data_IF_399970659278
#
_entry.id   IF_399970659278
#
_cell.length_a   1.000
_cell.length_b   1.000
_cell.length_c   1.000
_cell.angle_alpha   90.00
_cell.angle_beta   90.00
_cell.angle_gamma   90.00
#
_symmetry.space_group_name_H-M   'P 1'
#
loop_
_entity.id
_entity.type
_entity.pdbx_description
1 polymer ?
#
# COMPACT_ATOMS: atom_id res chain seq x y z
N UNK A 1 -4.38 18.76 -13.29
CA UNK A 1 -3.55 18.85 -11.54
C UNK A 1 -2.65 17.89 -11.53
N UNK A 2 -1.44 17.73 -10.80
CA UNK A 2 -0.58 16.74 -10.58
C UNK A 2 -0.76 16.02 -9.48
N UNK A 3 -1.10 14.70 -9.83
CA UNK A 3 -1.33 13.78 -8.46
C UNK A 3 0.02 13.17 -8.57
N UNK A 4 0.31 12.69 -6.99
CA UNK A 4 1.48 11.87 -6.91
C UNK A 4 1.10 10.57 -5.85
N UNK A 5 1.30 9.67 -6.44
CA UNK A 5 1.13 8.34 -5.83
C UNK A 5 1.91 7.30 -5.38
N UNK A 6 2.01 6.81 -4.52
CA UNK A 6 2.71 5.77 -3.70
C UNK A 6 2.20 4.11 -3.45
N UNK A 7 3.52 3.41 -3.97
CA UNK A 7 3.18 1.88 -4.04
C UNK A 7 3.20 1.29 -3.05
N UNK A 8 2.53 0.02 -2.94
CA UNK A 8 2.53 -0.72 -1.32
C UNK A 8 3.02 -1.85 -1.88
N UNK A 9 2.65 -2.63 -1.10
CA UNK A 9 3.63 -4.72 -1.50
C UNK A 9 3.16 -4.96 -2.58
N UNK A 10 4.50 -5.61 -3.26
CA UNK A 10 4.49 -6.20 -4.32
C UNK A 10 5.50 -5.17 -5.35
N UNK A 11 5.31 -4.60 -5.17
CA UNK A 11 6.06 -3.43 -5.78
C UNK A 11 7.94 -3.48 -5.68
N UNK A 12 8.21 -4.13 -4.50
CA UNK A 12 9.59 -4.58 -4.53
C UNK A 12 10.63 -5.33 -5.25
N UNK A 13 11.96 -4.85 -5.66
CA UNK A 13 13.19 -5.90 -6.29
C UNK A 13 14.33 -5.76 -5.55
N UNK A 14 15.08 -6.67 -5.82
CA UNK A 14 16.60 -6.15 -5.64
C UNK A 14 17.11 -5.33 -6.38
N UNK A 15 17.96 -4.86 -5.23
CA UNK A 15 18.87 -3.51 -5.27
C UNK A 15 18.30 -2.25 -6.14
N UNK A 16 16.75 -2.25 -5.56
CA UNK A 16 15.80 -0.85 -5.34
C UNK A 16 16.25 0.02 -3.83
N UNK A 17 16.34 1.16 -4.55
CA UNK A 17 17.14 2.11 -4.02
C UNK A 17 18.85 2.56 -3.69
N UNK A 18 19.41 1.54 -4.78
CA UNK A 18 20.57 1.77 -4.78
C UNK A 18 21.27 2.68 -6.01
N UNK A 19 20.50 2.83 -7.11
CA UNK A 19 21.15 4.32 -7.53
C UNK A 19 20.68 5.74 -7.08
N UNK A 20 19.60 5.22 -5.94
CA UNK A 20 19.41 6.96 -5.86
C UNK A 20 20.20 7.34 -4.84
N UNK A 21 20.62 6.14 -3.81
CA UNK A 21 21.97 6.23 -2.66
C UNK A 21 23.25 6.81 -3.24
N UNK A 22 23.60 6.10 -4.23
CA UNK A 22 24.91 6.34 -4.60
C UNK A 22 24.84 7.76 -5.79
N UNK A 23 23.67 7.78 -6.10
CA UNK A 23 23.53 9.42 -7.11
C UNK A 23 23.65 10.77 -6.41
N UNK A 24 22.98 10.83 -5.05
CA UNK A 24 22.71 11.83 -4.74
C UNK A 24 23.14 11.49 -3.05
N UNK A 25 23.52 12.35 -2.56
CA UNK A 25 24.46 12.51 -0.95
C UNK A 25 22.87 12.75 0.15
N UNK A 26 22.31 13.17 -0.21
CA UNK A 26 21.08 13.88 0.68
C UNK A 26 20.13 12.63 0.54
N UNK A 27 19.84 11.86 -0.22
CA UNK A 27 19.60 10.06 -0.06
C UNK A 27 20.02 9.48 0.67
N UNK A 28 21.79 9.61 0.98
CA UNK A 28 22.65 9.07 1.44
C UNK A 28 22.55 8.66 2.68
N UNK A 29 22.24 10.03 3.07
CA UNK A 29 21.91 10.07 4.49
C UNK A 29 20.94 9.79 5.10
N UNK A 30 19.73 9.82 3.99
CA UNK A 30 18.21 9.39 4.49
C UNK A 30 18.20 7.82 4.86
N UNK A 31 18.87 7.10 3.73
CA UNK A 31 19.70 5.96 3.88
C UNK A 31 19.74 5.24 5.12
N UNK A 32 20.90 6.20 5.33
CA UNK A 32 21.53 5.70 7.03
C UNK A 32 20.72 5.95 7.77
N UNK A 33 20.65 7.08 8.12
CA UNK A 33 19.39 7.29 8.97
C UNK A 33 18.11 6.29 9.12
N UNK A 34 18.02 5.73 8.05
CA UNK A 34 16.67 4.37 8.62
C UNK A 34 17.10 3.21 8.88
N UNK A 35 18.55 3.25 8.59
CA UNK A 35 18.92 2.02 9.28
C UNK A 35 19.29 2.24 10.79
N UNK A 36 19.68 3.31 11.23
CA UNK A 36 19.84 4.13 13.19
C UNK A 36 18.10 3.37 13.05
N UNK A 37 17.68 4.27 12.82
CA UNK A 37 16.07 4.15 12.91
C UNK A 37 15.45 2.68 13.64
N UNK A 38 15.93 1.47 12.54
CA UNK A 38 15.55 0.25 12.51
C UNK A 38 16.32 -0.37 13.22
N UNK A 39 17.65 -0.15 13.88
CA UNK A 39 18.01 -1.04 14.42
C UNK A 39 19.04 -2.28 13.56
N UNK A 40 18.79 -1.67 12.23
CA UNK A 40 19.35 -3.07 11.57
C UNK A 40 19.81 -2.54 9.81
N UNK A 41 20.58 -2.92 9.38
CA UNK A 41 21.07 -2.15 8.00
C UNK A 41 20.07 -2.97 7.07
N UNK A 42 18.63 -2.36 6.43
CA UNK A 42 17.76 -2.20 5.61
C UNK A 42 18.35 -2.16 4.25
N UNK A 43 19.15 -1.16 4.01
CA UNK A 43 19.75 -0.67 2.88
C UNK A 43 20.61 -2.75 2.32
N UNK A 44 20.89 -3.09 3.54
CA UNK A 44 21.60 -4.27 2.87
C UNK A 44 21.17 -5.16 2.15
N UNK A 45 19.95 -5.24 2.60
CA UNK A 45 18.58 -6.11 1.85
C UNK A 45 18.23 -5.75 0.98
N UNK A 46 18.09 -4.33 1.04
CA UNK A 46 17.32 -3.29 -0.37
C UNK A 46 18.35 -3.74 -1.01
N UNK A 47 19.49 -3.50 -1.35
CA UNK A 47 21.05 -3.22 -2.36
C UNK A 47 21.40 -4.69 -3.01
N UNK A 48 21.47 -6.10 -2.01
CA UNK A 48 21.79 -7.14 -1.89
C UNK A 48 21.26 -8.59 -1.50
N UNK A 49 20.13 -7.98 -1.16
CA UNK A 49 19.56 -9.22 -0.85
C UNK A 49 18.12 -9.91 -1.91
N UNK A 50 18.00 -11.05 -2.05
CA UNK A 50 17.51 -11.81 -2.62
C UNK A 50 15.64 -11.49 -2.61
N UNK A 51 15.22 -11.63 -3.96
CA UNK A 51 13.51 -11.63 -3.93
C UNK A 51 12.88 -12.03 -2.76
N UNK A 52 13.43 -13.35 -2.01
CA UNK A 52 12.90 -14.38 -1.03
C UNK A 52 12.90 -12.82 0.55
N UNK A 53 14.34 -12.39 0.48
CA UNK A 53 14.29 -11.45 1.46
C UNK A 53 13.68 -10.21 1.75
N UNK A 54 13.40 -9.84 0.53
CA UNK A 54 12.41 -8.98 0.57
C UNK A 54 10.92 -8.91 0.37
N UNK A 55 10.68 -10.35 0.51
CA UNK A 55 9.30 -10.65 0.85
C UNK A 55 8.72 -10.94 1.84
N UNK A 56 9.66 -10.84 2.70
CA UNK A 56 9.03 -10.95 4.65
C UNK A 56 8.73 -9.70 5.05
N UNK A 57 7.55 -9.64 5.47
CA UNK A 57 6.39 -8.53 5.33
C UNK A 57 7.14 -6.97 5.94
N UNK A 58 7.89 -7.60 7.49
CA UNK A 58 8.54 -7.03 8.56
C UNK A 58 9.74 -6.06 7.77
N UNK A 59 10.52 -6.33 5.96
CA UNK A 59 11.47 -6.09 5.58
C UNK A 59 10.82 -5.20 4.21
N UNK A 60 9.80 -6.19 3.55
CA UNK A 60 9.28 -5.33 2.50
C UNK A 60 8.21 -3.92 2.64
N UNK A 61 7.79 -3.70 3.72
CA UNK A 61 6.70 -2.41 4.13
C UNK A 61 7.74 -1.44 4.46
N UNK A 62 9.18 -1.56 5.20
CA UNK A 62 9.91 -0.26 5.41
C UNK A 62 11.08 -0.14 4.01
N UNK A 63 11.25 -0.90 3.31
CA UNK A 63 11.68 -0.79 2.63
C UNK A 63 11.10 0.34 1.04
N UNK A 64 9.81 0.18 0.83
CA UNK A 64 8.70 0.16 -0.18
C UNK A 64 8.98 1.54 0.18
N UNK A 65 8.44 2.18 1.74
CA UNK A 65 8.26 3.68 2.42
C UNK A 65 9.61 4.06 2.13
N UNK A 66 10.87 4.00 2.58
CA UNK A 66 11.84 4.40 2.47
C UNK A 66 12.36 4.54 1.47
N UNK A 67 12.34 3.69 0.22
CA UNK A 67 12.64 4.17 -1.21
C UNK A 67 11.48 5.62 -2.16
N UNK A 68 10.39 5.03 -1.64
CA UNK A 68 9.60 6.11 -1.90
C UNK A 68 9.54 7.47 -1.10
N UNK A 69 9.70 7.60 -0.08
CA UNK A 69 10.30 9.08 0.80
C UNK A 69 11.32 9.73 0.47
N UNK A 70 12.06 8.87 0.38
CA UNK A 70 13.54 9.09 0.13
C UNK A 70 13.39 9.76 -1.38
N UNK A 71 13.05 9.45 -2.40
CA UNK A 71 12.33 9.36 -3.67
C UNK A 71 11.99 11.41 -3.71
N UNK A 72 10.89 11.23 -2.88
CA UNK A 72 10.23 12.33 -2.89
C UNK A 72 10.71 13.31 -2.53
N UNK A 73 11.62 13.27 -0.89
CA UNK A 73 12.39 14.41 -0.82
C UNK A 73 14.13 15.12 -1.62
N UNK A 74 14.77 13.97 -2.63
CA UNK A 74 15.09 14.14 -3.55
C UNK A 74 14.59 14.97 -4.50
N UNK A 75 13.07 15.03 -4.96
CA UNK A 75 12.53 16.19 -5.89
C UNK A 75 12.45 16.96 -5.63
N UNK A 76 12.64 17.62 -4.24
CA UNK A 76 12.91 18.55 -3.47
C UNK A 76 11.52 19.76 -4.13
N UNK A 77 11.92 20.86 -4.59
CA UNK A 77 10.96 21.96 -5.23
C UNK A 77 9.84 21.20 -6.69
N UNK A 78 10.47 20.31 -7.13
CA UNK A 78 9.83 19.69 -7.99
C UNK A 78 9.24 18.72 -7.56
N UNK A 79 9.08 18.42 -6.22
CA UNK A 79 7.70 18.00 -5.63
C UNK A 79 6.72 19.11 -5.04
N UNK A 80 5.80 18.92 -6.20
CA UNK A 80 4.44 19.87 -6.31
C UNK A 80 2.94 19.52 -6.23
N UNK A 81 2.66 18.34 -5.23
CA UNK A 81 1.65 17.47 -5.19
C UNK A 81 0.16 18.94 -5.18
N UNK A 82 -0.82 18.48 -6.10
CA UNK A 82 -1.97 18.92 -5.52
C UNK A 82 -2.84 17.85 -4.80
N UNK A 83 -2.70 16.75 -4.99
CA UNK A 83 -2.89 15.77 -4.09
C UNK A 83 -2.35 14.48 -3.99
N UNK A 84 -2.21 13.65 -2.94
CA UNK A 84 -1.38 12.57 -2.76
C UNK A 84 -2.11 11.47 -2.72
N UNK A 85 -1.97 9.97 -3.11
CA UNK A 85 -2.56 9.14 -2.74
C UNK A 85 -1.44 7.79 -2.16
N UNK A 86 -1.86 6.36 -1.64
CA UNK A 86 -0.94 5.75 -1.19
C UNK A 86 -1.62 4.34 -1.68
N UNK A 87 -1.29 3.48 -1.93
CA UNK A 87 -1.85 2.21 -1.88
C UNK A 87 -1.46 1.14 -0.78
N UNK A 88 -2.69 0.71 0.39
CA UNK A 88 -2.18 0.28 1.40
C UNK A 88 -0.62 0.76 2.28
N UNK A 89 0.35 0.48 2.02
CA UNK A 89 1.42 0.77 2.84
C UNK A 89 2.17 2.46 2.59
N UNK A 90 1.95 2.28 1.09
CA UNK A 90 1.82 3.91 0.21
C UNK A 90 0.80 4.64 1.26
N UNK A 91 -0.09 4.59 1.36
CA UNK A 91 -0.78 5.98 2.24
C UNK A 91 0.24 6.45 3.64
N UNK A 92 1.22 5.55 3.76
CA UNK A 92 2.01 6.09 5.02
C UNK A 92 2.88 6.92 4.14
N UNK A 93 3.39 6.79 3.34
CA UNK A 93 4.59 7.37 2.29
C UNK A 93 3.86 8.37 1.76
N UNK A 94 2.80 8.86 1.36
CA UNK A 94 1.87 9.68 0.90
C UNK A 94 1.92 10.51 2.28
N UNK A 95 1.46 9.98 3.60
CA UNK A 95 1.58 10.71 4.87
C UNK A 95 2.77 12.02 4.95
N UNK A 96 3.80 11.47 4.97
CA UNK A 96 5.74 11.97 5.10
C UNK A 96 5.47 12.78 3.73
N UNK A 97 5.21 12.55 3.00
CA UNK A 97 5.62 13.36 1.42
C UNK A 97 4.82 14.21 1.37
N UNK A 98 3.43 14.37 1.97
CA UNK A 98 2.56 15.53 2.31
C UNK A 98 2.60 16.40 3.41
N UNK A 99 3.88 16.10 4.26
CA UNK A 99 4.31 16.55 5.67
C UNK A 99 3.29 16.28 6.55
N UNK A 100 2.45 15.66 6.95
CA UNK A 100 1.79 15.19 7.97
C UNK A 100 2.31 14.70 8.72
N UNK A 101 3.42 13.50 8.32
CA UNK A 101 4.35 13.02 9.37
C UNK A 101 5.75 13.36 9.26
N UNK A 102 6.40 13.20 10.23
CA UNK A 102 7.74 13.45 10.03
C UNK A 102 8.17 12.19 9.99
N UNK A 103 9.08 11.70 8.93
CA UNK A 103 9.90 10.36 8.42
C UNK A 103 10.13 9.77 9.04
N UNK A 104 11.08 9.91 10.55
CA UNK A 104 11.50 9.23 11.50
C UNK A 104 10.30 8.22 12.60
N UNK A 105 9.11 9.36 12.47
CA UNK A 105 7.89 9.02 13.15
C UNK A 105 7.01 7.78 11.80
N UNK A 106 7.08 8.40 10.27
CA UNK A 106 6.56 7.65 9.41
C UNK A 106 7.48 6.21 9.54
N UNK A 107 8.41 5.98 9.36
CA UNK A 107 9.43 4.86 9.75
C UNK A 107 9.37 4.27 10.77
N UNK A 108 9.41 4.06 11.72
CA UNK A 108 8.76 3.72 13.05
C UNK A 108 7.43 3.17 12.86
N UNK A 109 6.40 3.70 12.61
CA UNK A 109 4.86 3.22 12.51
C UNK A 109 4.96 2.44 11.32
N UNK A 110 5.48 2.29 10.50
CA UNK A 110 5.45 1.26 9.30
C UNK A 110 5.92 0.20 9.68
N UNK A 111 7.47 0.22 10.49
CA UNK A 111 8.07 -0.78 10.64
C UNK A 111 7.15 -1.52 11.95
N UNK A 112 6.34 -0.62 12.84
CA UNK A 112 5.66 -1.37 13.87
C UNK A 112 4.22 -2.05 12.89
N UNK A 113 3.57 -1.59 12.11
CA UNK A 113 2.60 -1.99 11.18
C UNK A 113 2.94 -3.34 10.57
N UNK A 114 4.34 -3.58 10.09
CA UNK A 114 5.18 -4.77 9.19
C UNK A 114 5.01 -5.53 10.89
N UNK A 115 5.42 -5.47 11.41
CA UNK A 115 5.79 -6.71 12.31
C UNK A 115 4.64 -6.82 12.82
N UNK A 116 3.50 -6.39 13.07
CA UNK A 116 2.32 -6.44 13.85
C UNK A 116 1.57 -7.56 12.62
N UNK A 117 1.22 -6.81 11.27
CA UNK A 117 1.02 -8.09 10.74
C UNK A 117 1.03 -9.19 10.24
N UNK A 118 2.87 -9.02 10.48
CA UNK A 118 3.57 -10.45 10.68
C UNK A 118 3.02 -11.28 11.72
N UNK A 119 3.27 -11.17 13.03
CA UNK A 119 2.62 -12.20 13.80
C UNK A 119 1.47 -12.03 13.53
N UNK A 120 0.20 -11.32 13.24
CA UNK A 120 -1.28 -11.60 12.73
C UNK A 120 -1.33 -12.85 11.70
N UNK A 121 -0.02 -12.86 10.97
CA UNK A 121 -0.12 -13.92 9.80
C UNK A 121 0.57 -15.39 10.13
N UNK A 122 1.46 -15.39 12.01
CA UNK A 122 1.83 -16.41 12.24
C UNK A 122 0.70 -17.13 13.29
N UNK A 123 -0.12 -16.34 13.17
CA UNK A 123 -1.28 -16.51 14.90
C UNK A 123 -2.10 -17.53 13.46
N UNK A 124 -2.68 -17.01 12.43
CA UNK A 124 -3.91 -17.69 11.65
C UNK A 124 -3.63 -17.65 10.29
N UNK A 125 -3.17 -19.38 9.49
CA UNK A 125 -3.12 -19.29 8.12
C UNK A 125 -4.30 -19.16 7.33
N UNK A 126 -3.04 -18.02 6.68
CA UNK A 126 -4.42 -17.13 5.87
C UNK A 126 -3.51 -17.32 4.85
N UNK A 127 -4.28 -16.68 3.75
CA UNK A 127 -4.08 -16.12 2.26
C UNK A 127 -4.85 -15.04 1.47
N UNK A 128 -4.30 -14.70 0.36
CA UNK A 128 -5.10 -14.08 -0.64
C UNK A 128 -4.95 -13.94 -1.96
N UNK A 129 -6.07 -13.77 -3.08
CA UNK A 129 -5.78 -14.20 -4.45
C UNK A 129 -6.53 -13.03 -5.34
N UNK A 130 -5.71 -13.04 -6.62
CA UNK A 130 -6.31 -11.72 -7.36
C UNK A 130 -7.57 -12.55 -8.04
N UNK A 131 -8.16 -11.82 -8.49
CA UNK A 131 -9.42 -12.01 -9.22
C UNK A 131 -9.90 -11.17 -10.49
N UNK A 132 -9.91 -11.79 -11.67
CA UNK A 132 -9.44 -10.98 -13.17
C UNK A 132 -10.67 -11.27 -13.82
N UNK A 133 -10.92 -10.29 -14.66
CA UNK A 133 -12.22 -10.36 -15.17
C UNK A 133 -13.58 -10.55 -15.01
N UNK A 134 -13.95 -10.35 -13.74
CA UNK A 134 -15.12 -10.68 -13.21
C UNK A 134 -15.71 -9.19 -12.47
N UNK A 135 -17.02 -8.45 -12.52
CA UNK A 135 -17.47 -7.55 -11.47
C UNK A 135 -17.09 -7.48 -10.60
N UNK A 136 -17.03 -6.96 -9.94
CA UNK A 136 -16.63 -6.52 -8.21
C UNK A 136 -17.72 -7.00 -7.37
N UNK A 137 -18.99 -6.41 -8.08
CA UNK A 137 -19.93 -6.96 -7.28
C UNK A 137 -20.21 -8.57 -6.93
N UNK A 138 -20.34 -9.06 -8.34
CA UNK A 138 -20.29 -10.40 -8.43
C UNK A 138 -18.77 -11.25 -7.67
N UNK A 139 -18.51 -10.76 -7.48
CA UNK A 139 -16.96 -11.14 -6.76
C UNK A 139 -17.86 -10.94 -5.06
N UNK A 140 -18.15 -10.32 -4.87
CA UNK A 140 -18.34 -9.36 -3.42
C UNK A 140 -19.76 -10.58 -3.73
N UNK A 141 -20.57 -11.01 -3.77
CA UNK A 141 -21.72 -11.73 -4.10
C UNK A 141 -20.86 -13.28 -3.56
N UNK A 142 -20.57 -13.71 -4.14
CA UNK A 142 -19.40 -15.05 -4.18
C UNK A 142 -19.12 -14.83 -2.85
N UNK A 143 -17.70 -14.68 -2.33
CA UNK A 143 -17.82 -14.28 -1.28
C UNK A 143 -18.51 -14.30 0.22
N UNK A 144 -19.48 -13.54 -0.11
CA UNK A 144 -21.09 -13.72 0.70
C UNK A 144 -20.91 -15.18 1.07
N UNK A 145 -21.04 -16.07 -0.10
CA UNK A 145 -21.73 -17.26 0.25
C UNK A 145 -20.55 -18.68 0.51
N UNK A 146 -19.42 -18.38 0.92
CA UNK A 146 -18.31 -19.16 0.86
C UNK A 146 -18.20 -19.22 2.75
N UNK A 147 -18.25 -20.40 3.24
CA UNK A 147 -18.21 -20.68 4.43
C UNK A 147 -16.89 -19.81 4.95
N UNK A 148 -16.84 -19.95 6.53
CA UNK A 148 -15.57 -19.49 6.62
C UNK A 148 -15.35 -17.68 6.55
N UNK A 149 -13.53 -17.22 6.55
CA UNK A 149 -13.71 -16.24 6.31
C UNK A 149 -12.97 -15.92 4.81
N UNK A 150 -13.77 -15.21 4.28
CA UNK A 150 -13.49 -14.64 2.30
C UNK A 150 -13.70 -13.46 2.66
N UNK A 151 -13.42 -12.42 1.77
CA UNK A 151 -13.63 -11.01 1.84
C UNK A 151 -13.04 -10.45 0.46
N UNK A 152 -13.69 -9.07 0.13
CA UNK A 152 -12.87 -8.31 -0.77
C UNK A 152 -11.65 -7.78 -0.20
N UNK A 153 -10.92 -7.74 -0.91
CA UNK A 153 -9.58 -6.70 -0.18
C UNK A 153 -8.71 -5.76 -0.55
N UNK A 154 -8.91 -5.89 -1.89
CA UNK A 154 -8.10 -4.50 -2.96
C UNK A 154 -9.11 -4.88 -3.76
N UNK A 155 -9.85 -3.67 -3.94
CA UNK A 155 -10.22 -2.82 -5.66
C UNK A 155 -9.47 -2.15 -6.34
N UNK A 156 -8.45 -3.05 -7.21
CA UNK A 156 -7.33 -2.60 -7.86
C UNK A 156 -7.43 -1.40 -9.20
N UNK A 157 -8.07 -2.12 -9.85
CA UNK A 157 -8.93 -1.45 -11.02
C UNK A 157 -10.09 -2.47 -11.58
N UNK A 158 -10.97 -1.88 -12.18
CA UNK A 158 -12.13 -2.08 -13.45
C UNK A 158 -11.78 -3.78 -13.52
N UNK A 159 -12.24 -4.61 -13.15
CA UNK A 159 -12.08 -6.16 -13.68
C UNK A 159 -10.64 -6.93 -12.34
N UNK A 160 -10.65 -6.26 -11.94
CA UNK A 160 -8.92 -6.64 -10.97
C UNK A 160 -9.31 -6.23 -9.48
N UNK A 161 -9.76 -7.75 -8.44
CA UNK A 161 -9.86 -7.59 -7.49
C UNK A 161 -9.22 -8.49 -6.68
N UNK A 162 -8.62 -8.65 -5.28
CA UNK A 162 -7.75 -9.39 -4.40
C UNK A 162 -9.00 -9.61 -3.60
N UNK A 163 -8.80 -10.82 -3.33
CA UNK A 163 -9.48 -11.54 -2.06
C UNK A 163 -8.70 -11.80 -1.08
N UNK A 164 -9.45 -11.95 -0.24
CA UNK A 164 -8.40 -12.22 1.55
C UNK A 164 -9.53 -13.16 2.22
N UNK A 165 -8.40 -13.89 3.02
CA UNK A 165 -9.37 -14.76 4.28
C UNK A 165 -8.60 -15.93 4.09
N UNK A 166 -9.01 -17.33 5.24
CA UNK A 166 -8.43 -18.14 5.40
C UNK A 166 -8.30 -18.72 4.52
N UNK A 167 -7.31 -20.06 4.36
CA UNK A 167 -6.90 -20.44 3.17
C UNK A 167 -7.81 -21.50 2.56
N UNK A 168 -8.59 -21.99 3.25
CA UNK A 168 -9.81 -23.22 2.42
C UNK A 168 -10.84 -22.34 2.37
N UNK A 169 -11.51 -21.26 2.79
CA UNK A 169 -12.31 -20.02 2.08
C UNK A 169 -12.14 -19.40 1.08
N UNK A 170 -10.37 -18.71 0.47
CA UNK A 170 -10.16 -18.44 -0.23
C UNK A 170 -9.97 -19.66 -1.65
N UNK A 171 -9.37 -20.94 -1.25
CA UNK A 171 -9.01 -21.72 -2.61
C UNK A 171 -11.14 -22.20 -2.77
N UNK A 172 -11.87 -22.43 -1.66
CA UNK A 172 -13.10 -22.25 -2.39
C UNK A 172 -13.76 -21.11 -2.93
N UNK A 173 -13.53 -19.76 -3.08
CA UNK A 173 -14.02 -18.86 -3.65
C UNK A 173 -13.24 -18.84 -4.56
N UNK A 174 -11.72 -18.94 -5.06
CA UNK A 174 -11.18 -19.03 -6.38
C UNK A 174 -12.05 -20.20 -7.38
N UNK A 175 -12.41 -21.30 -6.73
CA UNK A 175 -13.22 -22.09 -7.59
C UNK A 175 -14.38 -21.56 -8.04
N UNK A 176 -15.50 -21.44 -7.12
CA UNK A 176 -16.56 -20.72 -7.25
C UNK A 176 -16.74 -19.48 -8.23
N UNK A 177 -16.11 -18.74 -7.94
CA UNK A 177 -15.24 -17.20 -8.97
C UNK A 177 -14.93 -17.67 -10.43
N UNK A 178 -13.93 -18.77 -10.33
CA UNK A 178 -14.16 -19.50 -11.76
C UNK A 178 -15.28 -19.95 -12.84
N UNK A 179 -15.97 -20.85 -11.86
CA UNK A 179 -16.91 -21.07 -12.31
C UNK A 179 -17.95 -20.20 -12.65
N UNK A 180 -18.22 -18.98 -11.84
CA UNK A 180 -18.84 -17.95 -12.60
C UNK A 180 -18.69 -16.99 -13.20
N UNK A 181 -17.19 -17.44 -13.87
CA UNK A 181 -16.79 -16.95 -15.33
C UNK A 181 -15.49 -15.83 -14.97
N UNK A 182 -14.98 -16.03 -14.26
CA UNK A 182 -13.33 -15.70 -13.85
C UNK A 182 -12.21 -15.69 -14.82
N UNK A 183 -12.28 -14.79 -15.57
CA UNK A 183 -10.78 -15.06 -16.54
C UNK A 183 -9.46 -16.20 -15.74
N UNK A 184 -9.43 -15.47 -14.36
CA UNK A 184 -7.74 -15.83 -13.35
C UNK A 184 -8.63 -16.22 -12.21
N UNK A 185 -8.00 -16.68 -11.30
CA UNK A 185 -8.28 -16.54 -10.18
C UNK A 185 -6.97 -17.23 -9.71
N UNK A 186 -5.80 -16.47 -9.15
CA UNK A 186 -4.26 -17.15 -9.02
C UNK A 186 -4.11 -16.83 -7.45
N UNK A 187 -3.84 -17.33 -6.81
CA UNK A 187 -2.87 -17.32 -5.18
C UNK A 187 -2.02 -16.38 -5.46
N UNK A 188 -1.88 -15.35 -4.18
CA UNK A 188 -0.88 -14.43 -4.17
C UNK A 188 0.01 -15.06 -3.19
N UNK A 189 1.55 -14.93 -3.47
CA UNK A 189 2.62 -15.16 -2.69
C UNK A 189 2.98 -13.98 -1.44
N UNK A 190 1.96 -14.23 -0.75
CA UNK A 190 2.07 -14.03 0.20
C UNK A 190 1.92 -14.04 2.04
N UNK A 191 2.22 -13.66 2.89
CA UNK A 191 2.61 -14.29 4.25
C UNK A 191 0.94 -14.61 5.05
N UNK A 192 -0.20 -13.71 4.43
CA UNK A 192 -1.59 -13.70 5.35
C UNK A 192 -2.45 -13.11 4.54
N UNK A 193 -3.82 -13.02 5.31
CA UNK A 193 -5.27 -12.17 4.66
C UNK A 193 -4.77 -10.69 4.74
N UNK A 194 -3.87 -10.09 4.26
CA UNK A 194 -4.21 -8.85 4.80
C UNK A 194 -5.63 -7.99 4.36
N UNK A 195 -5.87 -6.77 5.22
CA UNK A 195 -7.18 -6.13 4.57
C UNK A 195 -8.31 -7.00 4.57
N UNK A 196 -8.13 -7.96 6.03
CA UNK A 196 -9.32 -8.56 6.16
C UNK A 196 -10.12 -8.74 7.75
N UNK A 197 -10.61 -9.41 8.75
CA UNK A 197 -11.09 -9.26 9.57
C UNK A 197 -10.06 -10.20 10.18
N UNK A 198 -8.90 -11.13 9.78
CA UNK A 198 -7.96 -11.74 10.69
C UNK A 198 -6.76 -10.96 10.59
N UNK A 199 -6.53 -9.62 10.23
CA UNK A 199 -5.63 -8.63 10.81
C UNK A 199 -6.19 -7.86 11.86
N UNK A 200 -7.34 -8.08 12.58
CA UNK A 200 -7.36 -7.33 13.88
C UNK A 200 -6.80 -7.50 14.81
N UNK A 201 -5.98 -8.26 15.31
CA UNK A 201 -4.75 -8.30 16.28
C UNK A 201 -3.31 -7.35 16.19
N UNK A 202 -3.57 -7.53 14.43
CA UNK A 202 -2.23 -6.64 13.97
C UNK A 202 -3.05 -4.91 13.96
N UNK A 203 -4.52 -4.71 13.66
CA UNK A 203 -4.91 -3.61 14.01
C UNK A 203 -5.16 -3.01 14.96
N UNK A 204 -5.06 -3.63 16.27
CA UNK A 204 -5.48 -3.20 18.13
C UNK A 204 -4.14 -2.95 18.56
N UNK A 205 -2.84 -3.45 17.47
CA UNK A 205 -1.44 -3.24 18.02
C UNK A 205 -0.99 -1.87 17.42
N UNK A 206 -1.36 -1.76 16.05
CA UNK A 206 -1.10 -0.67 15.30
C UNK A 206 -1.88 0.67 15.54
N UNK A 207 -3.05 0.69 16.51
CA UNK A 207 -3.80 1.72 16.65
C UNK A 207 -3.57 2.37 17.84
N UNK A 208 -2.59 1.98 19.33
CA UNK A 208 -1.58 2.20 19.82
C UNK A 208 -0.18 2.80 19.55
N UNK A 209 0.38 2.41 18.53
CA UNK A 209 1.44 2.98 17.58
C UNK A 209 0.98 4.39 16.96
N UNK A 210 -0.30 4.42 16.09
CA UNK A 210 -1.19 5.60 15.79
C UNK A 210 -1.62 6.63 16.96
N UNK A 211 -1.62 6.25 17.81
CA UNK A 211 -2.48 7.15 18.81
C UNK A 211 -1.00 8.42 19.56
N UNK A 212 -0.12 7.50 19.56
CA UNK A 212 1.37 8.09 20.13
C UNK A 212 1.87 8.81 18.83
N UNK A 213 1.89 8.83 17.32
CA UNK A 213 2.33 9.65 16.82
C UNK A 213 1.51 10.87 16.19
N UNK A 214 2.55 11.59 15.78
CA UNK A 214 1.92 13.40 15.83
C UNK A 214 1.69 13.03 14.61
N UNK A 215 0.62 13.51 14.09
CA UNK A 215 -0.06 13.70 12.92
C UNK A 215 -0.91 15.25 12.65
N UNK A 216 -0.10 15.64 12.07
CA UNK A 216 -0.43 17.37 11.38
C UNK A 216 -1.50 17.36 10.64
N UNK A 217 -1.80 18.33 9.96
CA UNK A 217 -2.14 18.92 8.46
C UNK A 217 -1.65 18.89 7.57
N UNK A 218 -2.38 17.96 6.82
CA UNK A 218 -1.19 17.45 5.46
C UNK A 218 -0.98 19.12 4.22
N UNK A 219 -0.33 19.71 3.57
CA UNK A 219 0.07 20.45 2.78
C UNK A 219 -0.98 20.09 1.46
N UNK A 220 -1.45 19.26 1.31
CA UNK A 220 -2.48 18.55 0.42
C UNK A 220 -3.20 17.59 0.49
N UNK A 221 -4.14 17.63 -0.12
CA UNK A 221 -5.52 16.17 0.19
C UNK A 221 -4.62 14.98 0.31
N UNK A 222 -5.05 14.36 0.92
CA UNK A 222 -4.81 12.90 1.03
C UNK A 222 -5.50 11.79 0.94
N UNK A 223 -5.81 11.51 -0.08
CA UNK A 223 -6.60 10.30 0.05
C UNK A 223 -6.72 9.03 0.49
N UNK A 224 -7.39 8.44 1.58
CA UNK A 224 -7.00 7.60 1.78
C UNK A 224 -8.16 6.33 1.31
N UNK A 225 -7.45 5.05 1.79
CA UNK A 225 -7.89 3.71 1.12
C UNK A 225 -9.18 3.05 1.42
N UNK A 226 -9.61 3.69 3.09
CA UNK A 226 -10.79 3.16 3.39
C UNK A 226 -12.31 3.67 2.89
N UNK A 227 -11.84 4.86 2.71
CA UNK A 227 -13.35 5.60 2.12
C UNK A 227 -12.91 6.24 0.40
N UNK A 228 -11.67 5.89 0.08
CA UNK A 228 -11.29 6.49 -0.89
C UNK A 228 -11.78 7.93 -1.43
N UNK A 229 -11.59 8.61 -0.14
CA UNK A 229 -12.08 10.19 -0.16
C UNK A 229 -10.74 10.93 0.42
N UNK A 230 -10.67 12.40 -0.44
CA UNK A 230 -9.34 13.15 0.63
C UNK A 230 -9.38 13.56 1.41
N UNK A 231 -8.78 13.10 2.32
CA UNK A 231 -8.63 14.33 4.12
C UNK A 231 -7.35 15.25 3.71
N UNK A 232 -8.12 16.36 5.11
CA UNK A 232 -6.65 16.97 5.69
C UNK A 232 -6.72 17.13 6.82
N UNK A 233 -8.20 16.58 7.69
CA UNK A 233 -7.95 16.73 9.56
C UNK A 233 -7.39 15.25 10.10
N UNK A 234 -6.37 15.47 10.54
CA UNK A 234 -5.46 14.88 11.17
C UNK A 234 -6.06 13.71 12.52
N UNK A 235 -7.30 14.38 12.57
CA UNK A 235 -7.70 13.06 13.51
C UNK A 235 -8.71 11.58 12.70
N UNK A 236 -9.42 12.39 11.38
CA UNK A 236 -10.21 12.00 10.33
C UNK A 236 -9.03 10.90 9.98
N UNK A 237 -7.77 11.23 9.37
CA UNK A 237 -6.64 10.40 8.95
C UNK A 237 -6.04 9.32 9.71
N UNK A 238 -6.01 9.59 11.49
CA UNK A 238 -5.99 8.62 12.54
C UNK A 238 -6.62 7.89 12.31
N UNK A 239 -8.18 7.65 12.39
CA UNK A 239 -8.96 7.41 12.15
C UNK A 239 -9.36 6.27 11.37
N UNK A 240 -8.61 6.56 9.78
CA UNK A 240 -8.88 5.85 8.52
C UNK A 240 -7.52 4.93 8.94
N UNK A 241 -6.31 5.08 9.11
CA UNK A 241 -4.64 4.46 8.74
C UNK A 241 -5.15 3.36 10.11
N UNK A 242 -5.72 3.56 11.45
CA UNK A 242 -6.39 2.31 12.17
C UNK A 242 -7.41 1.40 11.66
N UNK A 243 -8.27 1.92 10.81
CA UNK A 243 -9.23 0.79 9.93
C UNK A 243 -8.88 0.27 8.61
N UNK A 244 -7.98 0.74 8.10
CA UNK A 244 -6.96 0.54 7.12
C UNK A 244 -6.54 -0.92 7.31
N UNK A 245 -6.55 -2.02 8.41
CA UNK A 245 -5.89 -2.80 8.37
C UNK A 245 -7.03 -4.08 8.06
N UNK A 246 -7.84 -4.05 8.29
CA UNK A 246 -9.05 -4.59 8.32
C UNK A 246 -10.03 -4.44 7.46
N UNK A 247 -9.98 -3.23 6.56
CA UNK A 247 -10.96 -2.41 5.78
C UNK A 247 -10.00 -2.75 4.29
N UNK A 248 -10.80 -3.17 3.22
CA UNK A 248 -10.59 -3.22 1.90
C UNK A 248 -9.50 -1.42 1.44
N UNK A 249 -9.00 -1.93 0.46
CA UNK A 249 -8.44 -0.35 -0.04
C UNK A 249 -8.98 -0.38 -1.48
N UNK A 250 -9.98 0.57 -1.44
CA UNK A 250 -10.61 0.87 -2.40
C UNK A 250 -10.10 1.61 -3.37
N UNK A 251 -8.63 1.08 -3.89
CA UNK A 251 -7.92 2.12 -4.86
C UNK A 251 -8.71 2.46 -6.41
N UNK A 252 -9.65 1.62 -6.88
CA UNK A 252 -10.33 2.21 -8.00
C UNK A 252 -11.26 3.47 -7.65
N UNK A 253 -12.12 3.34 -6.63
CA UNK A 253 -12.40 4.59 -6.13
C UNK A 253 -11.58 5.56 -6.07
N UNK A 254 -10.57 5.70 -5.32
CA UNK A 254 -9.69 6.29 -5.38
C UNK A 254 -8.86 7.08 -6.50
N UNK A 255 -8.28 6.13 -7.48
CA UNK A 255 -8.32 6.43 -8.70
C UNK A 255 -9.65 7.75 -9.50
N UNK A 256 -10.85 6.90 -9.49
CA UNK A 256 -11.99 7.67 -10.11
C UNK A 256 -12.22 9.29 -9.44
N UNK A 257 -12.07 8.86 -7.98
CA UNK A 257 -12.31 10.64 -7.14
C UNK A 257 -11.41 11.32 -7.23
N UNK A 258 -9.80 11.09 -7.90
CA UNK A 258 -8.76 11.85 -8.25
C UNK A 258 -9.11 12.41 -9.26
N UNK A 259 -9.08 11.90 -10.37
CA UNK A 259 -10.06 12.42 -11.56
C UNK A 259 -11.01 13.31 -11.32
N UNK A 260 -11.91 13.03 -10.54
CA UNK A 260 -12.95 13.90 -11.00
C UNK A 260 -12.84 14.96 -10.17
N UNK A 261 -11.62 15.15 -9.11
CA UNK A 261 -11.25 16.35 -8.29
C UNK A 261 -10.29 16.91 -9.07
N UNK A 262 -10.45 16.65 -10.65
CA UNK A 262 -9.03 17.40 -11.42
C UNK A 262 -7.65 16.74 -11.55
N UNK A 263 -7.50 15.90 -11.30
CA UNK A 263 -6.03 15.14 -11.86
C UNK A 263 -6.33 14.39 -13.14
N UNK A 264 -5.14 15.57 -13.99
CA UNK A 264 -4.51 15.55 -15.04
C UNK A 264 -3.24 14.44 -15.31
N UNK A 265 -2.47 14.56 -14.44
CA UNK A 265 -1.31 14.08 -14.82
C UNK A 265 -0.82 13.05 -13.25
N UNK A 266 -1.00 11.99 -13.93
CA UNK A 266 -0.26 10.72 -11.90
C UNK A 266 1.43 10.56 -12.43
N UNK A 267 1.81 10.57 -11.21
CA UNK A 267 3.15 10.50 -10.77
C UNK A 267 3.36 9.74 -9.80
N UNK A 268 3.86 8.19 -10.68
CA UNK A 268 4.35 7.43 -9.04
C UNK A 268 5.78 7.70 -8.43
N UNK A 269 5.76 7.56 -7.26
CA UNK A 269 6.78 8.01 -6.53
C UNK A 269 7.23 6.74 -5.68
N UNK A 270 8.29 5.78 -5.87
CA UNK A 270 8.76 4.51 -5.20
C UNK A 270 9.02 4.01 -6.28
N UNK A 271 9.34 2.48 -6.25
CA UNK A 271 9.90 1.44 -7.01
C UNK A 271 8.84 0.85 -7.66
N UNK A 272 9.15 0.41 -8.62
CA UNK A 272 8.53 0.06 -9.75
C UNK A 272 7.55 1.11 -10.49
N UNK A 273 6.17 0.25 -11.06
CA UNK A 273 5.77 1.09 -11.96
C UNK A 273 3.86 0.83 -12.02
N UNK A 274 3.35 0.01 -11.09
CA UNK A 274 2.24 -0.83 -10.80
C UNK A 274 1.21 0.21 -10.53
N UNK A 275 1.07 1.32 -10.09
CA UNK A 275 0.48 2.48 -10.08
C UNK A 275 0.03 3.06 -11.62
N UNK A 276 0.92 3.24 -12.25
CA UNK A 276 0.53 4.18 -13.03
C UNK A 276 -0.27 3.09 -14.51
N UNK A 277 -0.26 1.78 -14.34
CA UNK A 277 -0.29 0.20 -15.25
C UNK A 277 -2.19 0.42 -14.10
N UNK A 278 -2.35 0.67 -13.28
CA UNK A 278 -3.72 0.53 -12.99
C UNK A 278 -4.58 1.67 -13.40
N UNK A 279 -4.07 3.26 -13.51
CA UNK A 279 -4.87 4.39 -13.60
C UNK A 279 -5.01 4.43 -14.95
N UNK A 280 -4.01 3.56 -15.49
CA UNK A 280 -4.05 3.44 -17.05
C UNK A 280 -5.16 2.30 -17.24
N UNK A 281 -5.98 1.80 -16.66
CA UNK A 281 -7.04 1.06 -16.88
C UNK A 281 -8.67 1.57 -16.44
N UNK A 282 -8.38 2.79 -15.62
CA UNK A 282 -9.17 3.74 -15.43
C UNK A 282 -9.26 4.58 -16.53
N UNK A 283 -8.39 5.43 -16.82
CA UNK A 283 -8.32 6.21 -17.61
C UNK A 283 -7.30 6.00 -18.73
N UNK A 284 -7.27 5.39 -20.18
CA UNK A 284 -6.85 5.64 -21.21
C UNK A 284 -5.66 6.75 -21.20
N UNK A 285 -6.16 8.18 -21.58
CA UNK A 285 -5.29 8.77 -22.04
C UNK A 285 -5.08 9.31 -20.89
N UNK A 286 -5.30 9.09 -19.23
CA UNK A 286 -4.25 10.06 -18.10
C UNK A 286 -2.84 9.84 -18.83
N UNK A 287 -2.05 11.26 -18.27
CA UNK A 287 -0.89 11.18 -18.25
C UNK A 287 -0.42 10.42 -16.89
N UNK A 288 0.70 9.45 -17.48
CA UNK A 288 1.58 8.89 -16.59
C UNK A 288 2.89 8.88 -16.38
N UNK A 289 3.65 8.74 -15.40
CA UNK A 289 5.34 9.09 -15.04
C UNK A 289 5.55 8.81 -14.22
N UNK A 290 6.62 8.16 -13.74
CA UNK A 290 7.37 8.03 -12.88
C UNK A 290 8.48 8.89 -12.34
N UNK A 291 8.44 9.25 -10.81
CA UNK A 291 9.22 10.61 -10.64
C UNK A 291 10.55 10.30 -11.01
#
# INVERSE_FOLDING_TARGET
MNAYVFPGQGSQFPGMGKELYDADSNARIWFEHANDILGFNLTDVMFKGTEEDLKQTKVTQPAIFLHSVVKAKVLGDAFKPAMVAGHSLGEFSALVAAGAMEFSDGLKLVSARANAMQKACELQPSTMAAILGLEDGKVEEICKTIPGIVVPANYNCPGQLVISGSIEAVNAACEALKAAGAKRALLLQVGGAFHSPLMEPARAELATAIAYTPIVDPRCPVYQNVDARAHTDPARIKANLIAQLTAPVRWTQTMQNMLVDGATKVIEVGPGNVLQGLFKKVSRELETAAA
#
